data_IF_710437850076
#
_entry.id   IF_710437850076
#
_cell.length_a   1.000
_cell.length_b   1.000
_cell.length_c   1.000
_cell.angle_alpha   90.00
_cell.angle_beta   90.00
_cell.angle_gamma   90.00
#
_symmetry.space_group_name_H-M   'P 1'
#
loop_
_entity.id
_entity.type
_entity.pdbx_description
1 polymer ?
#
# COMPACT_ATOMS: atom_id res chain seq x y z
N UNK A 1 10.71 16.17 24.18
CA UNK A 1 10.22 17.87 24.82
C UNK A 1 10.44 18.89 23.98
N UNK A 2 10.11 19.44 23.43
CA UNK A 2 8.74 20.19 23.51
C UNK A 2 7.19 19.85 22.67
N UNK A 3 6.14 19.00 23.36
CA UNK A 3 4.72 18.82 23.01
C UNK A 3 4.07 19.80 23.07
N UNK A 4 4.74 21.30 22.02
CA UNK A 4 3.37 22.34 22.23
C UNK A 4 2.99 22.78 21.06
N UNK A 5 2.59 22.12 20.38
CA UNK A 5 1.89 22.66 18.76
C UNK A 5 0.24 22.74 19.00
N UNK A 6 0.17 23.34 18.95
CA UNK A 6 -1.40 23.87 19.24
C UNK A 6 -2.28 23.19 18.60
N UNK A 7 -3.50 23.38 19.46
CA UNK A 7 -4.40 22.42 18.36
C UNK A 7 -5.25 23.35 17.26
N UNK A 8 -4.39 24.37 17.03
CA UNK A 8 -5.21 25.50 15.73
C UNK A 8 -5.16 24.57 14.48
N UNK A 9 -4.54 23.16 14.21
CA UNK A 9 -4.48 22.52 12.89
C UNK A 9 -5.66 22.19 12.69
N UNK A 10 -6.68 23.15 11.34
CA UNK A 10 -7.03 22.77 11.01
C UNK A 10 -7.93 21.20 10.17
N UNK A 11 -8.79 20.62 10.80
CA UNK A 11 -9.15 19.56 10.15
C UNK A 11 -8.75 18.91 8.54
N UNK A 12 -9.14 19.78 7.81
CA UNK A 12 -8.90 20.12 6.82
C UNK A 12 -7.89 20.88 6.23
N UNK A 13 -7.02 19.91 5.33
CA UNK A 13 -6.02 20.25 4.53
C UNK A 13 -5.90 19.97 3.34
N UNK A 14 -6.75 20.96 2.56
CA UNK A 14 -7.19 20.39 1.26
C UNK A 14 -6.31 19.64 0.01
N UNK A 15 -4.48 20.81 0.64
CA UNK A 15 -3.66 19.82 -0.25
C UNK A 15 -3.05 18.56 0.07
N UNK A 16 -2.95 17.75 0.82
CA UNK A 16 -3.20 16.52 1.03
C UNK A 16 -4.54 15.49 1.29
N UNK A 17 -5.70 16.05 1.74
CA UNK A 17 -6.91 15.37 1.76
C UNK A 17 -7.69 15.18 0.54
N UNK A 18 -7.47 16.16 -0.24
CA UNK A 18 -7.90 15.28 -1.53
C UNK A 18 -7.90 14.29 -2.22
N UNK A 19 -6.37 13.61 -1.75
CA UNK A 19 -5.86 12.33 -2.61
C UNK A 19 -6.33 11.71 -1.85
N UNK A 20 -6.56 11.41 -0.84
CA UNK A 20 -7.44 10.71 0.49
C UNK A 20 -8.66 10.40 0.03
N UNK A 21 -9.42 11.56 -0.10
CA UNK A 21 -10.89 11.90 -0.50
C UNK A 21 -11.12 11.53 -1.98
N UNK A 22 -10.29 11.47 -3.01
CA UNK A 22 -10.21 10.54 -4.37
C UNK A 22 -10.26 9.64 -4.14
N UNK A 23 -9.29 8.69 -3.72
CA UNK A 23 -9.06 7.40 -3.49
C UNK A 23 -10.44 6.81 -2.39
N UNK A 24 -10.73 6.98 -1.76
CA UNK A 24 -11.94 7.19 -0.79
C UNK A 24 -13.42 7.18 -2.24
N UNK A 25 -13.74 8.21 -3.03
CA UNK A 25 -14.62 8.49 -3.78
C UNK A 25 -13.83 6.97 -4.84
N UNK A 26 -13.20 6.99 -5.48
CA UNK A 26 -12.84 5.86 -6.73
C UNK A 26 -13.16 4.29 -5.92
N UNK A 27 -13.10 4.12 -4.65
CA UNK A 27 -13.24 3.16 -4.05
C UNK A 27 -14.82 2.46 -4.15
N UNK A 28 -15.39 3.69 -3.25
CA UNK A 28 -16.83 3.63 -3.16
C UNK A 28 -17.91 3.95 -4.51
N UNK A 29 -17.52 4.40 -5.28
CA UNK A 29 -18.06 4.57 -6.75
C UNK A 29 -17.43 3.34 -7.67
N UNK A 30 -16.62 2.70 -7.30
CA UNK A 30 -16.01 1.35 -8.03
C UNK A 30 -17.18 0.46 -7.54
N UNK A 31 -17.56 0.24 -6.17
CA UNK A 31 -17.98 -0.37 -5.58
C UNK A 31 -19.36 -0.51 -6.10
N UNK A 32 -20.17 0.81 -5.78
CA UNK A 32 -21.51 1.21 -6.44
C UNK A 32 -21.72 0.45 -8.13
N UNK A 33 -20.67 1.00 -8.91
CA UNK A 33 -20.82 1.12 -10.53
C UNK A 33 -20.74 -0.93 -10.52
N UNK A 34 -20.10 -1.66 -9.43
CA UNK A 34 -19.82 -3.60 -9.88
C UNK A 34 -20.97 -3.90 -9.25
N UNK A 35 -21.40 -3.51 -7.62
CA UNK A 35 -22.30 -3.84 -6.97
C UNK A 35 -23.96 -4.59 -7.58
N UNK A 36 -24.68 -4.30 -8.96
CA UNK A 36 -25.51 -4.54 -9.43
C UNK A 36 -25.72 -6.00 -10.26
N UNK A 37 -24.16 -6.09 -10.89
CA UNK A 37 -23.71 -7.38 -11.54
C UNK A 37 -23.10 -8.50 -10.75
N UNK A 38 -22.76 -8.02 -9.33
CA UNK A 38 -22.68 -9.08 -8.89
C UNK A 38 -23.55 -10.20 -8.79
N UNK A 39 -23.20 -11.33 -8.68
CA UNK A 39 -24.00 -12.69 -8.21
C UNK A 39 -24.38 -12.48 -6.18
N UNK A 40 -24.75 -13.52 -5.82
CA UNK A 40 -25.56 -13.44 -4.36
C UNK A 40 -24.42 -13.85 -3.50
N UNK A 41 -23.52 -14.20 -4.07
CA UNK A 41 -22.16 -14.97 -3.56
C UNK A 41 -21.16 -15.29 -4.52
N UNK A 42 -20.06 -14.18 -3.91
CA UNK A 42 -18.74 -14.14 -4.60
C UNK A 42 -17.91 -14.52 -3.61
N UNK A 43 -16.92 -15.21 -3.92
CA UNK A 43 -15.28 -15.39 -3.33
C UNK A 43 -14.85 -14.86 -2.83
N UNK A 44 -14.37 -14.70 -1.47
CA UNK A 44 -13.46 -14.28 -0.19
C UNK A 44 -12.05 -14.71 0.16
N UNK A 45 -12.30 -16.26 -0.09
CA UNK A 45 -10.75 -16.98 0.43
C UNK A 45 -10.68 -17.77 -0.74
N UNK A 46 -9.13 -17.80 -0.90
CA UNK A 46 -8.70 -18.82 -1.62
C UNK A 46 -7.57 -19.61 -1.10
N UNK A 47 -7.51 -20.96 -1.39
CA UNK A 47 -6.20 -21.72 -0.97
C UNK A 47 -4.79 -21.66 -1.53
N UNK A 48 -3.56 -21.87 -1.01
CA UNK A 48 -2.62 -22.19 -2.07
C UNK A 48 -2.48 -22.44 -3.40
N UNK A 49 -3.62 -23.14 -3.56
CA UNK A 49 -3.87 -23.50 -5.22
C UNK A 49 -4.34 -22.64 -5.93
N UNK A 50 -4.82 -21.65 -5.26
CA UNK A 50 -6.46 -20.58 -5.78
C UNK A 50 -7.38 -21.36 -5.98
N UNK A 51 -7.80 -22.10 -5.47
CA UNK A 51 -9.21 -22.94 -5.23
C UNK A 51 -9.77 -21.83 -4.53
N UNK A 52 -10.51 -21.72 -4.88
CA UNK A 52 -12.34 -20.91 -3.55
C UNK A 52 -12.14 -21.88 -2.20
N UNK A 53 -11.83 -21.42 -1.13
CA UNK A 53 -12.48 -22.44 -0.20
C UNK A 53 -13.73 -21.64 0.99
N UNK A 54 -14.15 -20.14 0.37
CA UNK A 54 -15.10 -20.00 1.17
C UNK A 54 -15.78 -18.59 0.13
N UNK A 55 -16.88 -18.47 0.48
CA UNK A 55 -18.23 -17.46 -0.36
C UNK A 55 -18.47 -16.28 0.90
N UNK A 56 -18.46 -15.02 0.40
CA UNK A 56 -19.33 -14.29 0.93
C UNK A 56 -20.77 -13.71 0.33
N UNK A 57 -21.47 -12.80 0.72
CA UNK A 57 -22.57 -12.45 0.27
C UNK A 57 -21.84 -11.36 -0.72
N UNK A 58 -22.49 -11.02 -2.09
CA UNK A 58 -22.60 -9.55 -2.62
C UNK A 58 -21.87 -8.82 -1.66
N UNK A 59 -22.15 -8.00 -0.92
CA UNK A 59 -22.41 -6.97 0.02
C UNK A 59 -20.83 -7.08 0.71
N UNK A 60 -20.27 -8.49 0.80
CA UNK A 60 -18.57 -8.16 1.37
C UNK A 60 -18.04 -7.21 0.71
N UNK A 61 -18.53 -6.52 -1.22
CA UNK A 61 -17.76 -5.67 -1.87
C UNK A 61 -17.83 -4.13 -0.90
N UNK A 62 -18.58 -3.59 -0.14
CA UNK A 62 -18.63 -3.06 0.48
C UNK A 62 -17.61 -2.80 2.12
N UNK A 63 -17.19 -3.45 2.23
CA UNK A 63 -16.34 -4.20 3.65
C UNK A 63 -15.42 -3.58 3.43
N UNK A 64 -14.17 -3.34 2.35
CA UNK A 64 -13.03 -2.45 2.48
C UNK A 64 -13.06 -0.65 2.14
N UNK A 65 -14.01 -0.65 1.34
CA UNK A 65 -14.16 0.99 1.16
C UNK A 65 -14.35 1.50 2.73
N UNK A 66 -15.47 0.84 3.51
CA UNK A 66 -15.60 1.17 4.78
C UNK A 66 -14.59 1.24 5.67
N UNK A 67 -14.00 -0.13 5.92
CA UNK A 67 -12.58 0.04 6.62
C UNK A 67 -11.64 1.42 6.10
N UNK A 68 -11.72 1.57 5.21
CA UNK A 68 -10.57 2.41 4.45
C UNK A 68 -11.07 3.94 4.97
N UNK A 69 -12.13 3.89 5.04
CA UNK A 69 -13.15 4.89 5.24
C UNK A 69 -12.69 5.46 6.70
N UNK A 70 -13.01 4.64 7.90
CA UNK A 70 -12.76 4.38 8.99
C UNK A 70 -11.36 4.78 9.49
N UNK A 71 -10.33 4.18 8.83
CA UNK A 71 -9.48 4.18 8.93
C UNK A 71 -8.87 5.79 8.54
N UNK A 72 -9.01 5.98 7.61
CA UNK A 72 -8.63 7.58 7.37
C UNK A 72 -8.95 8.36 8.53
N UNK A 73 -10.39 8.32 8.66
CA UNK A 73 -10.92 9.16 9.76
C UNK A 73 -10.51 8.70 11.06
N UNK A 74 -9.80 7.70 11.16
CA UNK A 74 -8.71 7.63 12.33
C UNK A 74 -7.58 8.15 12.41
N UNK A 75 -7.21 8.03 11.49
CA UNK A 75 -6.00 8.47 11.22
C UNK A 75 -5.94 10.37 11.27
N UNK A 76 -7.09 11.18 10.76
CA UNK A 76 -7.22 11.94 10.86
C UNK A 76 -7.62 12.66 12.33
N UNK A 77 -8.51 11.86 13.00
CA UNK A 77 -8.70 12.02 14.28
C UNK A 77 -7.68 12.15 15.63
N UNK A 78 -6.70 10.93 15.56
CA UNK A 78 -6.06 10.89 15.94
C UNK A 78 -4.59 11.47 15.78
N UNK A 79 -4.32 12.13 15.22
CA UNK A 79 -3.31 13.34 14.62
C UNK A 79 -3.43 14.37 14.52
N UNK A 80 -4.51 15.26 15.28
CA UNK A 80 -4.60 16.33 15.75
C UNK A 80 -3.91 16.99 16.17
N UNK A 81 -2.58 16.03 16.42
CA UNK A 81 -1.96 16.78 17.94
C UNK A 81 -0.05 16.48 17.21
N UNK A 82 -0.02 16.02 16.19
CA UNK A 82 1.43 15.60 15.27
C UNK A 82 1.99 15.91 13.80
N UNK A 83 0.98 17.22 13.02
CA UNK A 83 1.27 17.51 12.15
C UNK A 83 1.10 16.96 10.83
N UNK A 84 2.16 17.36 9.73
CA UNK A 84 2.54 16.77 8.27
C UNK A 84 2.60 15.09 8.01
N UNK A 85 3.07 14.49 9.48
CA UNK A 85 3.30 13.14 9.20
C UNK A 85 2.22 12.33 9.35
N UNK A 86 1.03 12.83 9.76
CA UNK A 86 -0.24 12.41 9.61
C UNK A 86 -0.53 12.15 8.05
N UNK A 87 -0.64 13.03 7.33
CA UNK A 87 -1.35 13.37 6.19
C UNK A 87 -0.90 12.37 5.29
N UNK A 88 0.42 11.89 5.21
CA UNK A 88 1.24 11.21 4.69
C UNK A 88 0.94 9.68 5.06
N UNK A 89 0.94 9.69 6.39
CA UNK A 89 0.10 8.02 7.01
C UNK A 89 -1.37 7.85 6.68
N UNK A 90 -1.97 8.88 6.29
CA UNK A 90 -3.48 8.90 5.92
C UNK A 90 -3.50 8.08 4.76
N UNK A 91 -2.72 9.19 4.06
CA UNK A 91 -2.66 8.96 2.46
C UNK A 91 -2.13 7.77 2.00
N UNK A 92 -0.93 7.46 2.57
CA UNK A 92 -0.20 5.60 2.50
C UNK A 92 -1.17 4.57 2.54
N UNK A 93 -1.92 4.81 4.00
CA UNK A 93 -2.89 4.12 4.03
C UNK A 93 -4.00 3.72 3.26
N UNK A 94 -4.60 5.08 2.98
CA UNK A 94 -5.43 4.84 2.07
C UNK A 94 -5.06 4.41 0.79
N UNK A 95 -4.32 4.64 0.24
CA UNK A 95 -3.62 4.37 -0.68
C UNK A 95 -3.20 3.11 -1.07
N UNK A 96 -2.48 1.96 -0.03
CA UNK A 96 -2.83 0.97 0.10
C UNK A 96 -3.71 0.20 0.08
N UNK A 97 -5.05 0.78 0.96
CA UNK A 97 -6.11 -0.30 0.78
C UNK A 97 -6.91 0.34 -0.51
N UNK A 98 -7.08 1.11 -1.19
CA UNK A 98 -7.55 1.49 -1.81
C UNK A 98 -7.06 0.68 -3.36
N UNK A 99 -5.52 0.12 -3.26
CA UNK A 99 -4.78 -1.21 -4.00
C UNK A 99 -5.45 -2.07 -3.36
N UNK A 100 -5.06 -2.68 -2.56
CA UNK A 100 -6.65 -3.92 -2.05
C UNK A 100 -7.45 -4.27 -2.96
N UNK A 101 -8.75 -3.16 -2.49
CA UNK A 101 -9.96 -3.22 -3.01
C UNK A 101 -9.61 -3.19 -4.48
N UNK A 102 -8.90 -2.56 -5.30
CA UNK A 102 -8.68 -2.51 -6.77
C UNK A 102 -8.33 -4.02 -7.04
N UNK A 103 -7.24 -4.69 -6.56
CA UNK A 103 -6.82 -5.96 -6.93
C UNK A 103 -7.95 -6.87 -6.49
N UNK A 104 -8.55 -6.49 -5.37
CA UNK A 104 -9.93 -7.83 -5.03
C UNK A 104 -10.94 -7.70 -6.40
N UNK A 105 -10.92 -6.47 -6.40
CA UNK A 105 -11.98 -6.05 -8.01
C UNK A 105 -11.50 -6.23 -9.13
N UNK A 106 -10.03 -6.20 -9.26
CA UNK A 106 -9.84 -6.43 -10.50
C UNK A 106 -9.50 -8.41 -10.77
N UNK A 107 -9.75 -8.98 -9.38
CA UNK A 107 -9.99 -10.31 -9.35
C UNK A 107 -11.11 -11.09 -9.66
N UNK A 108 -12.07 -10.36 -9.15
CA UNK A 108 -13.61 -10.54 -9.19
C UNK A 108 -13.61 -10.32 -10.89
N UNK A 109 -13.17 -9.13 -11.34
CA UNK A 109 -13.69 -8.62 -12.70
C UNK A 109 -13.26 -9.84 -13.80
N UNK A 110 -11.89 -9.84 -13.46
CA UNK A 110 -10.99 -11.40 -14.22
C UNK A 110 -11.55 -12.45 -13.92
N UNK A 111 -12.25 -12.84 -13.03
CA UNK A 111 -12.83 -13.85 -12.49
C UNK A 111 -14.17 -14.23 -13.63
N UNK A 112 -14.80 -13.14 -13.77
CA UNK A 112 -16.23 -13.22 -14.02
C UNK A 112 -16.23 -12.64 -15.71
N UNK A 113 -15.48 -11.76 -16.25
CA UNK A 113 -15.41 -11.23 -17.59
C UNK A 113 -14.91 -11.31 -19.08
N UNK A 114 -13.82 -12.39 -18.87
CA UNK A 114 -13.19 -13.07 -19.78
C UNK A 114 -12.46 -14.16 -19.25
N UNK A 115 -13.13 -15.51 -20.23
CA UNK A 115 -12.53 -16.61 -20.39
C UNK A 115 -11.28 -16.52 -21.00
N UNK A 116 -10.23 -15.79 -20.71
CA UNK A 116 -8.71 -15.59 -21.37
C UNK A 116 -8.70 -17.37 -20.74
N UNK A 117 -7.77 -18.30 -21.46
CA UNK A 117 -7.17 -19.59 -20.81
C UNK A 117 -5.84 -18.51 -20.45
N UNK A 118 -5.38 -19.06 -18.71
CA UNK A 118 -4.30 -18.73 -18.71
C UNK A 118 -4.15 -17.40 -18.08
N UNK A 119 -5.61 -16.52 -18.41
CA UNK A 119 -5.45 -15.01 -17.41
C UNK A 119 -6.07 -14.84 -15.85
N UNK A 120 -6.63 -16.09 -15.39
CA UNK A 120 -6.73 -16.26 -13.53
C UNK A 120 -5.20 -15.83 -12.88
N UNK A 121 -4.43 -15.87 -13.53
CA UNK A 121 -2.84 -15.74 -12.72
C UNK A 121 -2.01 -14.02 -12.52
N UNK A 122 -2.55 -12.95 -13.22
CA UNK A 122 -2.05 -12.22 -13.78
C UNK A 122 -2.50 -10.58 -12.96
N UNK A 123 -3.89 -11.17 -12.33
CA UNK A 123 -4.38 -9.70 -11.39
C UNK A 123 -3.10 -9.47 -10.24
N UNK A 124 -2.64 -10.59 -9.35
CA UNK A 124 -1.65 -10.35 -8.42
C UNK A 124 -0.67 -9.55 -8.71
N UNK A 125 0.13 -9.83 -9.16
CA UNK A 125 1.06 -9.35 -10.05
C UNK A 125 0.91 -7.81 -10.28
N UNK A 126 0.09 -7.36 -11.15
CA UNK A 126 -0.42 -6.07 -11.52
C UNK A 126 -0.63 -5.07 -9.85
N UNK A 127 -1.71 -5.80 -9.27
CA UNK A 127 -1.35 -5.15 -7.75
C UNK A 127 -0.40 -5.02 -6.91
N UNK A 128 0.34 -6.22 -6.83
CA UNK A 128 1.43 -6.46 -5.86
C UNK A 128 2.72 -5.19 -6.45
N UNK A 129 2.61 -4.78 -8.32
CA UNK A 129 3.40 -4.26 -8.58
C UNK A 129 2.78 -2.55 -8.47
N UNK A 130 1.52 -2.39 -8.54
CA UNK A 130 1.11 -1.01 -8.20
C UNK A 130 1.25 -0.70 -6.84
N UNK A 131 1.22 -1.54 -5.61
CA UNK A 131 1.89 -1.61 -4.57
C UNK A 131 2.95 -0.60 -4.18
N UNK A 132 3.74 -1.96 -4.68
CA UNK A 132 5.29 -1.32 -4.79
C UNK A 132 5.47 0.31 -4.99
N UNK A 133 5.22 0.93 -6.50
CA UNK A 133 4.86 2.47 -6.80
C UNK A 133 4.49 3.45 -5.98
N UNK A 134 3.33 2.80 -4.85
CA UNK A 134 3.09 3.77 -4.14
C UNK A 134 3.44 3.85 -2.93
N UNK A 135 4.08 2.35 -1.94
CA UNK A 135 5.35 2.41 -1.13
C UNK A 135 6.66 3.56 -1.67
N UNK A 136 6.93 3.59 -2.85
CA UNK A 136 7.82 4.54 -3.67
C UNK A 136 7.82 5.50 -3.79
N UNK A 137 6.51 5.91 -3.59
CA UNK A 137 6.18 7.24 -3.79
C UNK A 137 6.43 7.99 -2.64
N UNK A 138 5.51 7.25 -1.10
CA UNK A 138 5.01 7.22 -0.12
C UNK A 138 6.60 7.59 0.52
N UNK A 139 7.60 7.39 0.03
CA UNK A 139 9.35 7.26 0.31
C UNK A 139 9.86 8.31 0.54
N UNK A 140 9.55 8.88 -0.61
CA UNK A 140 10.27 10.22 -1.08
C UNK A 140 9.97 11.00 -0.48
N UNK A 141 9.00 12.14 0.18
CA UNK A 141 8.21 13.13 1.77
C UNK A 141 9.99 12.66 2.47
N UNK A 142 9.59 10.82 2.90
CA UNK A 142 10.26 10.82 4.50
C UNK A 142 11.72 10.85 4.47
N UNK A 143 12.46 11.04 3.31
CA UNK A 143 13.56 11.72 2.81
C UNK A 143 14.05 13.01 3.67
N UNK A 144 13.00 13.76 3.81
CA UNK A 144 13.42 15.03 4.40
C UNK A 144 12.56 15.50 5.78
N UNK A 145 12.22 14.22 6.42
CA UNK A 145 11.73 13.96 7.78
C UNK A 145 12.60 13.20 8.76
N UNK A 146 12.93 13.83 10.02
CA UNK A 146 13.30 12.91 10.98
C UNK A 146 12.71 11.74 11.00
N UNK A 147 13.69 11.00 11.71
CA UNK A 147 13.58 9.77 11.57
C UNK A 147 12.43 9.33 12.91
N UNK A 148 10.89 8.47 13.04
CA UNK A 148 9.93 9.03 13.61
C UNK A 148 9.30 7.14 13.65
N UNK A 149 8.47 7.17 14.89
CA UNK A 149 8.22 5.83 15.03
C UNK A 149 6.77 5.38 14.53
N UNK A 150 6.34 6.05 13.54
CA UNK A 150 5.27 6.40 12.73
C UNK A 150 5.05 5.57 11.41
N UNK A 151 5.81 5.84 10.56
CA UNK A 151 5.55 5.61 8.96
C UNK A 151 7.01 5.54 8.47
N UNK A 152 7.19 4.78 7.07
CA UNK A 152 8.29 4.44 6.70
C UNK A 152 9.13 3.18 7.29
N UNK A 153 10.50 2.73 7.03
CA UNK A 153 10.90 1.66 7.09
C UNK A 153 11.81 2.33 8.29
N UNK A 154 10.93 1.32 9.65
CA UNK A 154 11.33 1.64 11.00
C UNK A 154 12.35 0.27 11.66
N UNK A 155 13.12 0.21 11.37
CA UNK A 155 14.18 -1.23 12.01
C UNK A 155 15.04 -0.38 13.04
N UNK A 156 15.48 -0.68 14.11
CA UNK A 156 15.82 -0.31 15.31
C UNK A 156 16.99 0.69 15.13
N UNK A 157 18.06 0.63 13.92
CA UNK A 157 19.00 1.59 13.66
C UNK A 157 18.45 2.43 12.90
N UNK A 158 17.42 2.34 11.81
CA UNK A 158 17.28 3.57 11.03
C UNK A 158 16.68 5.00 11.59
N UNK A 159 16.05 4.36 12.95
CA UNK A 159 15.30 5.01 14.18
C UNK A 159 16.50 6.27 14.55
N UNK A 160 17.65 5.64 14.66
CA UNK A 160 19.10 5.94 15.47
C UNK A 160 19.90 6.53 14.21
N UNK A 161 19.79 6.62 13.15
CA UNK A 161 20.96 7.46 12.27
C UNK A 161 20.04 7.66 11.11
N UNK A 162 20.41 9.45 11.22
CA UNK A 162 19.78 10.08 10.00
C UNK A 162 20.30 9.59 8.64
N UNK A 163 21.70 9.45 8.56
CA UNK A 163 21.85 8.82 7.57
C UNK A 163 20.85 7.38 7.21
N UNK A 164 21.18 6.63 8.17
CA UNK A 164 20.31 5.30 7.20
C UNK A 164 19.08 5.41 7.32
N UNK A 165 18.40 6.86 7.76
CA UNK A 165 17.41 7.11 7.60
C UNK A 165 17.05 7.84 6.29
N UNK A 166 17.53 8.63 5.43
CA UNK A 166 17.71 9.25 4.20
C UNK A 166 17.98 8.25 3.28
N UNK A 167 19.06 7.61 3.42
CA UNK A 167 19.51 6.51 2.65
C UNK A 167 18.55 4.98 1.71
N UNK A 168 18.06 4.44 3.20
CA UNK A 168 17.25 3.56 2.79
C UNK A 168 15.75 3.90 2.27
N UNK A 169 15.07 5.18 2.61
CA UNK A 169 13.90 5.76 2.01
C UNK A 169 14.34 5.84 0.80
N UNK A 170 15.46 6.90 0.21
CA UNK A 170 15.77 6.95 -1.10
C UNK A 170 16.50 5.67 -1.86
N UNK A 171 16.62 4.95 -1.16
CA UNK A 171 16.68 3.51 -2.10
C UNK A 171 15.72 2.48 -2.51
N UNK A 172 14.31 2.47 -0.91
CA UNK A 172 13.05 1.91 -1.34
C UNK A 172 12.34 2.80 -2.02
N UNK A 173 12.51 4.13 -2.32
CA UNK A 173 11.86 4.97 -3.31
C UNK A 173 12.17 4.77 -4.58
N UNK A 174 13.81 4.11 -4.89
CA UNK A 174 14.37 3.92 -6.06
C UNK A 174 13.68 2.49 -6.68
N UNK A 175 14.17 1.54 -5.37
CA UNK A 175 14.10 -0.21 -6.36
C UNK A 175 12.38 -0.55 -6.27
N UNK A 176 11.79 0.28 -5.42
CA UNK A 176 10.38 -0.25 -5.88
C UNK A 176 10.13 -0.07 -7.04
N UNK A 177 10.31 0.72 -8.11
CA UNK A 177 10.14 0.89 -9.02
C UNK A 177 10.57 0.08 -10.20
N UNK A 178 11.98 -0.84 -9.45
CA UNK A 178 12.56 -2.09 -10.26
C UNK A 178 11.60 -3.09 -10.09
N UNK A 179 10.87 -3.40 -9.05
CA UNK A 179 10.25 -4.23 -8.47
C UNK A 179 8.17 -3.97 -8.90
N UNK A 180 8.11 -3.09 -9.12
CA UNK A 180 7.10 -2.70 -10.06
C UNK A 180 7.22 -2.71 -10.98
N UNK A 181 8.01 -2.75 -12.09
CA UNK A 181 8.40 -2.64 -13.30
C UNK A 181 7.96 -4.38 -13.63
N UNK A 182 8.88 -5.51 -12.77
CA UNK A 182 9.11 -6.65 -12.62
C UNK A 182 8.03 -7.33 -12.66
N UNK A 183 6.72 -6.63 -11.86
CA UNK A 183 5.59 -7.11 -11.84
C UNK A 183 4.26 -6.60 -13.03
N UNK A 184 4.54 -5.86 -13.19
CA UNK A 184 3.77 -5.29 -14.41
C UNK A 184 4.08 -5.48 -14.99
N UNK A 185 5.53 -5.50 -16.02
CA UNK A 185 5.46 -5.59 -17.43
C UNK A 185 5.20 -7.01 -17.61
N UNK A 186 5.46 -7.93 -17.34
CA UNK A 186 4.99 -9.29 -17.44
C UNK A 186 3.32 -9.69 -17.07
N UNK A 187 3.00 -8.83 -15.85
CA UNK A 187 1.58 -8.77 -16.02
C UNK A 187 0.99 -8.25 -17.31
N UNK A 188 1.37 -6.92 -18.04
CA UNK A 188 1.02 -6.66 -19.03
C UNK A 188 0.70 -7.78 -20.19
N UNK A 189 1.80 -8.37 -20.40
CA UNK A 189 3.20 -8.77 -21.75
C UNK A 189 1.66 -10.33 -21.66
N UNK A 190 0.64 -10.62 -20.49
CA UNK A 190 0.33 -11.85 -20.01
C UNK A 190 0.97 -13.38 -19.79
N UNK A 191 2.42 -12.62 -19.16
CA UNK A 191 2.99 -13.79 -18.46
C UNK A 191 2.93 -14.38 -17.59
N UNK A 192 2.65 -15.50 -17.31
CA UNK A 192 2.17 -16.27 -15.81
C UNK A 192 3.03 -15.98 -14.79
N UNK A 193 2.41 -14.65 -13.73
CA UNK A 193 3.30 -15.19 -12.36
C UNK A 193 2.68 -15.58 -11.33
N UNK A 194 3.00 -16.57 -11.26
CA UNK A 194 2.65 -17.42 -9.68
C UNK A 194 2.74 -16.28 -8.43
N UNK A 195 1.59 -16.57 -7.77
CA UNK A 195 1.39 -15.81 -6.31
C UNK A 195 2.66 -16.33 -5.18
N UNK A 196 3.52 -17.00 -5.38
CA UNK A 196 4.93 -17.52 -4.75
C UNK A 196 5.84 -17.38 -5.16
N UNK A 197 5.56 -16.60 -6.64
CA UNK A 197 7.11 -15.91 -7.10
C UNK A 197 6.71 -14.56 -6.54
N UNK A 198 5.43 -14.14 -7.19
CA UNK A 198 5.35 -11.96 -6.53
C UNK A 198 5.34 -12.42 -5.25
N UNK A 199 5.25 -13.65 -4.05
CA UNK A 199 5.78 -13.47 -3.01
C UNK A 199 7.16 -13.55 -2.44
N UNK A 200 7.54 -14.58 -3.16
CA UNK A 200 9.22 -14.38 -2.90
C UNK A 200 9.83 -13.58 -3.47
N UNK A 201 9.71 -12.65 -4.49
CA UNK A 201 10.40 -11.23 -5.08
C UNK A 201 10.04 -10.06 -3.75
N UNK A 202 8.69 -10.07 -3.52
CA UNK A 202 8.51 -9.05 -2.41
C UNK A 202 9.18 -9.67 -1.21
N UNK A 203 9.46 -10.17 -0.34
CA UNK A 203 10.06 -10.63 0.52
C UNK A 203 11.55 -10.68 0.11
N UNK A 204 12.01 -11.33 -0.94
CA UNK A 204 13.54 -10.87 -0.90
C UNK A 204 14.02 -9.31 -0.74
N UNK A 205 12.90 -8.22 -1.90
CA UNK A 205 13.14 -7.16 -1.81
C UNK A 205 12.62 -6.11 -0.11
N UNK A 206 12.23 -6.76 0.97
CA UNK A 206 12.06 -6.17 2.00
C UNK A 206 13.27 -6.44 2.63
N UNK A 207 13.77 -7.60 2.30
CA UNK A 207 14.72 -8.18 3.28
C UNK A 207 16.29 -7.55 2.72
N UNK A 208 16.23 -7.17 1.34
CA UNK A 208 17.04 -6.47 0.83
C UNK A 208 17.27 -4.79 1.69
N UNK A 209 15.70 -4.44 1.62
CA UNK A 209 15.58 -3.17 2.32
C UNK A 209 15.97 -3.15 3.88
N UNK A 210 16.07 -4.33 4.67
CA UNK A 210 16.24 -4.35 6.08
C UNK A 210 17.54 -4.33 6.13
N UNK A 211 18.50 -5.10 5.29
CA UNK A 211 20.14 -5.21 4.76
C UNK A 211 20.54 -4.11 4.48
N UNK A 212 19.77 -3.39 3.31
CA UNK A 212 20.85 -2.16 3.09
C UNK A 212 20.38 -0.98 4.49
N UNK A 213 19.66 -1.21 4.95
CA UNK A 213 19.42 0.14 6.03
C UNK A 213 20.24 -0.05 7.09
N UNK A 214 20.36 -1.56 7.54
CA UNK A 214 21.51 -1.72 8.05
C UNK A 214 22.81 -1.11 7.93
N UNK A 215 23.27 -1.62 6.83
CA UNK A 215 24.45 -1.28 6.09
C UNK A 215 24.57 -0.18 5.92
N UNK A 216 23.82 1.20 6.31
CA UNK A 216 23.92 1.96 6.30
C UNK A 216 23.91 2.82 7.71
N UNK A 217 23.50 1.97 8.47
CA UNK A 217 23.78 2.60 9.82
C UNK A 217 24.91 2.11 10.32
N UNK A 218 25.53 1.07 9.75
CA UNK A 218 26.46 0.55 10.28
C UNK A 218 28.06 0.91 9.92
N UNK A 219 28.02 1.84 8.36
CA UNK A 219 28.98 2.72 7.68
C UNK A 219 28.33 4.20 8.23
N UNK A 220 27.77 4.35 9.29
CA UNK A 220 27.12 6.02 9.54
C UNK A 220 28.14 6.31 11.30
N UNK A 221 29.43 7.05 10.34
CA UNK A 221 30.38 7.45 11.46
C UNK A 221 29.60 8.16 12.65
N UNK A 222 28.73 8.83 12.84
CA UNK A 222 27.61 9.48 13.72
C UNK A 222 26.16 8.44 14.50
N UNK A 223 26.88 7.27 14.58
CA UNK A 223 25.71 6.45 14.83
C UNK A 223 25.58 6.09 16.71
N UNK A 224 24.34 6.28 16.76
CA UNK A 224 23.81 5.68 18.54
C UNK A 224 23.65 4.62 18.56
#
# INVERSE_FOLDING_TARGET
MALGESLDTPFWRWRTDVWGILCLAAMWGTAYWIWPDLPEQVPIHWNAEGEITSYGSRSSIWLLPAIASVQWVVFKLVWRRHGAIADLAALGVAAVLGLTFLGVVGTYLGYWSVPLPGNERGSWALGAGVLCLIIGAACWPLQRMEPNPLIGLRTPWTLKSDRSWVRSHRFTGQSSLAVAAALIVPGLLGVPLPWPGVLGLFLAWVALLCWYSYVQWRDDPERE
#
